data_IF_436431150786
#
_entry.id   IF_436431150786
#
_cell.length_a   1.000
_cell.length_b   1.000
_cell.length_c   1.000
_cell.angle_alpha   90.00
_cell.angle_beta   90.00
_cell.angle_gamma   90.00
#
_symmetry.space_group_name_H-M   'P 1'
#
loop_
_entity.id
_entity.type
_entity.pdbx_description
1 polymer ?
#
# COMPACT_ATOMS: atom_id res chain seq x y z
N UNK A 1 -12.28 27.01 -9.35
CA UNK A 1 -12.34 26.15 -9.38
C UNK A 1 -10.97 25.15 -10.11
N UNK A 2 -10.25 24.90 -8.85
CA UNK A 2 -8.74 24.05 -9.24
C UNK A 2 -9.39 22.30 -9.69
N UNK A 3 -9.59 21.99 -10.46
CA UNK A 3 -9.83 21.14 -11.17
C UNK A 3 -8.99 19.85 -10.46
N UNK A 4 -9.13 18.67 -9.64
CA UNK A 4 -8.36 17.74 -9.18
C UNK A 4 -7.41 17.50 -10.24
N UNK A 5 -6.15 17.43 -10.76
CA UNK A 5 -5.10 16.71 -11.60
C UNK A 5 -5.10 15.63 -11.78
N UNK A 6 -5.74 15.06 -10.71
CA UNK A 6 -5.65 13.49 -10.21
C UNK A 6 -7.00 12.36 -10.41
N UNK A 7 -7.20 12.11 -11.29
CA UNK A 7 -8.40 11.34 -12.10
C UNK A 7 -8.47 9.72 -10.61
N UNK A 8 -9.03 10.16 -9.42
CA UNK A 8 -9.03 9.34 -8.40
C UNK A 8 -9.34 8.03 -9.23
N UNK A 9 -8.34 7.09 -9.64
CA UNK A 9 -8.34 5.78 -10.37
C UNK A 9 -8.98 4.55 -9.18
N UNK A 10 -9.47 3.32 -9.89
CA UNK A 10 -9.45 2.25 -8.90
C UNK A 10 -9.23 1.29 -9.46
N UNK A 11 -8.16 0.90 -8.58
CA UNK A 11 -8.12 -0.94 -9.27
C UNK A 11 -9.73 -1.82 -9.71
N UNK A 12 -8.78 -3.14 -10.16
CA UNK A 12 -9.56 -3.65 -10.60
C UNK A 12 -10.61 -4.02 -9.50
N UNK A 13 -9.98 -4.29 -8.36
CA UNK A 13 -10.69 -5.05 -6.99
C UNK A 13 -11.33 -4.02 -5.99
N UNK A 14 -11.39 -2.87 -6.87
CA UNK A 14 -12.34 -1.65 -6.19
C UNK A 14 -11.48 -1.04 -5.22
N UNK A 15 -10.26 -0.88 -5.37
CA UNK A 15 -9.10 -0.04 -3.98
C UNK A 15 -8.71 1.20 -4.99
N UNK A 16 -8.70 2.18 -4.07
CA UNK A 16 -7.62 3.38 -4.15
C UNK A 16 -6.38 3.50 -5.04
N UNK A 17 -6.47 3.60 -6.26
CA UNK A 17 -5.24 3.45 -7.53
C UNK A 17 -3.58 3.71 -6.57
N UNK A 18 -3.79 4.57 -5.66
CA UNK A 18 -2.86 4.83 -4.66
C UNK A 18 -2.58 4.50 -3.55
N UNK A 19 -3.67 3.69 -2.99
CA UNK A 19 -3.65 2.64 -2.04
C UNK A 19 -3.59 0.66 -1.98
N UNK A 20 -3.64 1.03 -3.79
CA UNK A 20 -3.82 -0.81 -4.24
C UNK A 20 -2.04 -0.90 -4.99
N UNK A 21 -1.26 0.24 -5.56
CA UNK A 21 -0.35 0.33 -5.76
C UNK A 21 0.97 -0.03 -5.16
N UNK A 22 1.05 1.20 -3.62
CA UNK A 22 1.63 1.92 -2.83
C UNK A 22 1.73 0.93 -1.35
N UNK A 23 0.52 -0.05 -1.48
CA UNK A 23 0.14 -0.23 -0.08
C UNK A 23 0.12 -2.26 -0.38
N UNK A 24 -1.43 -2.13 -1.09
CA UNK A 24 -1.50 -3.53 -0.94
C UNK A 24 -1.07 -4.45 -1.98
N UNK A 25 -0.15 -4.00 -3.30
CA UNK A 25 0.74 -4.44 -3.99
C UNK A 25 1.96 -5.07 -3.31
N UNK A 26 2.60 -4.21 -2.24
CA UNK A 26 3.55 -4.16 -1.59
C UNK A 26 3.46 -5.49 -1.02
N UNK A 27 2.09 -5.37 -0.17
CA UNK A 27 2.12 -6.74 0.99
C UNK A 27 1.95 -8.10 0.62
N UNK A 28 0.99 -7.73 -0.74
CA UNK A 28 0.73 -9.28 -1.70
C UNK A 28 2.29 -9.88 -2.03
N UNK A 29 3.18 -8.42 -3.03
CA UNK A 29 4.40 -9.22 -3.60
C UNK A 29 4.83 -10.22 -2.45
N UNK A 30 5.24 -9.11 -1.55
CA UNK A 30 6.24 -10.13 -0.33
C UNK A 30 5.29 -11.03 0.28
N UNK A 31 4.21 -11.36 0.43
CA UNK A 31 3.70 -12.68 0.84
C UNK A 31 4.14 -14.24 -0.57
N UNK A 32 3.62 -13.64 -1.44
CA UNK A 32 3.57 -14.15 -2.80
C UNK A 32 5.50 -14.97 -2.28
N UNK A 33 6.12 -14.26 -1.98
CA UNK A 33 7.72 -14.53 -2.17
C UNK A 33 7.63 -15.22 -0.99
N UNK A 34 7.29 -14.80 0.59
CA UNK A 34 7.61 -15.51 1.61
C UNK A 34 8.46 -16.71 1.66
N UNK A 35 7.87 -18.16 0.97
CA UNK A 35 8.68 -19.01 1.60
C UNK A 35 10.25 -18.78 0.51
N UNK A 36 10.26 -18.35 -0.56
CA UNK A 36 11.65 -18.25 -1.23
C UNK A 36 12.53 -17.46 -0.30
N UNK A 37 11.81 -16.49 -0.19
CA UNK A 37 12.22 -15.40 1.11
C UNK A 37 13.01 -15.46 2.39
N UNK A 38 12.24 -16.76 3.08
CA UNK A 38 12.88 -17.92 4.09
C UNK A 38 13.49 -18.77 3.68
N UNK A 39 14.30 -19.52 2.41
CA UNK A 39 14.90 -20.23 2.54
C UNK A 39 16.29 -19.57 1.93
N UNK A 40 16.24 -18.33 1.63
CA UNK A 40 17.36 -17.66 1.33
C UNK A 40 18.34 -17.18 2.59
N UNK A 41 19.02 -17.71 3.14
CA UNK A 41 20.40 -17.27 3.86
C UNK A 41 20.95 -15.76 4.27
N UNK A 42 19.94 -14.95 3.62
CA UNK A 42 20.61 -13.47 3.50
C UNK A 42 19.06 -12.71 2.59
N UNK A 43 18.48 -13.27 2.35
CA UNK A 43 17.28 -12.68 1.86
C UNK A 43 16.97 -11.12 2.44
N UNK A 44 16.15 -9.74 2.02
CA UNK A 44 16.33 -9.01 2.39
C UNK A 44 14.69 -7.96 1.60
N UNK A 45 13.93 -8.04 2.69
CA UNK A 45 13.22 -6.86 2.23
C UNK A 45 12.85 -5.55 2.07
N UNK A 46 13.35 -4.16 1.25
CA UNK A 46 13.65 -3.08 1.29
C UNK A 46 12.43 -2.14 1.40
N UNK A 47 11.36 -1.56 2.21
CA UNK A 47 10.27 -1.14 1.24
C UNK A 47 10.37 0.51 1.16
N UNK A 48 10.37 1.28 0.05
CA UNK A 48 10.33 2.53 -0.50
C UNK A 48 9.20 3.35 0.08
N UNK A 49 9.70 4.59 1.12
CA UNK A 49 8.65 5.58 1.37
C UNK A 49 8.89 6.71 1.10
N UNK A 50 7.96 7.63 0.99
CA UNK A 50 8.01 9.34 0.32
C UNK A 50 8.00 9.86 1.89
N UNK A 51 8.40 11.07 2.17
CA UNK A 51 8.34 11.62 3.33
C UNK A 51 7.21 12.07 3.67
N UNK A 52 6.22 12.29 2.94
CA UNK A 52 4.69 12.30 2.76
C UNK A 52 4.03 11.79 3.96
N UNK A 53 4.31 10.00 3.87
CA UNK A 53 3.76 9.85 5.05
C UNK A 53 3.64 10.08 6.41
N UNK A 54 4.23 10.92 6.53
CA UNK A 54 4.28 11.28 7.83
C UNK A 54 3.45 12.25 8.29
N UNK A 55 2.50 12.88 6.74
CA UNK A 55 1.30 13.51 7.06
C UNK A 55 0.07 12.93 7.17
N UNK A 56 0.37 12.09 7.40
CA UNK A 56 -0.88 10.84 7.24
C UNK A 56 -1.00 10.25 8.81
N UNK A 57 -2.28 10.34 8.52
CA UNK A 57 -3.03 9.95 10.11
C UNK A 57 -3.84 8.49 9.83
N UNK A 58 -3.61 7.17 10.64
CA UNK A 58 -4.42 6.58 10.42
C UNK A 58 -5.28 6.27 11.94
N UNK A 59 -6.45 6.32 12.04
CA UNK A 59 -6.86 5.81 13.04
C UNK A 59 -7.42 4.61 12.97
N UNK A 60 -6.83 3.45 14.03
CA UNK A 60 -7.32 2.28 13.88
C UNK A 60 -8.63 2.30 14.79
N UNK A 61 -9.05 3.22 15.49
CA UNK A 61 -10.03 3.01 16.20
C UNK A 61 -11.47 3.28 15.68
N UNK A 62 -11.52 3.55 14.45
CA UNK A 62 -12.50 4.02 13.86
C UNK A 62 -13.21 2.81 13.60
N UNK A 63 -14.31 2.33 14.33
CA UNK A 63 -15.61 1.32 13.51
C UNK A 63 -15.91 1.52 12.34
N UNK A 64 -16.17 0.83 11.35
CA UNK A 64 -16.73 1.16 10.24
C UNK A 64 -18.43 1.46 10.58
N UNK A 65 -18.55 2.66 10.27
CA UNK A 65 -20.07 2.87 10.49
C UNK A 65 -21.16 1.92 9.95
N UNK A 66 -21.82 1.56 10.41
CA UNK A 66 -23.15 0.50 9.64
C UNK A 66 -23.43 0.92 8.27
#
# INVERSE_FOLDING_TARGET
>A
MTQSLVKDGRTEDGFGVQFGVNHLGHFLLTNLLLDKLKQSPSARIITVSSMAHRWGHVDFQVRPRP
#
